data_IF_918992381583
#
_entry.id   IF_918992381583
#
_cell.length_a   1.000
_cell.length_b   1.000
_cell.length_c   1.000
_cell.angle_alpha   90.00
_cell.angle_beta   90.00
_cell.angle_gamma   90.00
#
_symmetry.space_group_name_H-M   'P 1'
#
loop_
_entity.id
_entity.type
_entity.pdbx_description
1 polymer ?
#
# COMPACT_ATOMS: atom_id res chain seq x y z
N UNK A 1 -75.30 74.35 -2.05
CA UNK A 1 -75.73 74.40 -0.81
C UNK A 1 -74.45 73.76 0.18
N UNK A 2 -73.98 74.13 1.37
CA UNK A 2 -73.30 73.69 2.75
C UNK A 2 -73.51 72.37 2.61
N UNK A 3 -72.30 72.12 2.98
CA UNK A 3 -72.07 70.84 4.60
C UNK A 3 -72.00 69.33 4.05
N UNK A 4 -71.51 68.30 4.11
CA UNK A 4 -70.87 68.34 5.24
C UNK A 4 -69.09 67.51 5.31
N UNK A 5 -68.61 67.60 6.71
CA UNK A 5 -67.26 67.03 6.38
C UNK A 5 -67.24 65.75 6.62
N UNK A 6 -66.13 64.50 6.22
CA UNK A 6 -65.91 63.23 6.24
C UNK A 6 -64.09 63.65 6.64
N UNK A 7 -64.07 63.35 8.15
CA UNK A 7 -62.51 63.31 8.35
C UNK A 7 -62.64 61.34 8.15
N UNK A 8 -61.16 61.10 7.23
CA UNK A 8 -61.01 60.11 6.68
C UNK A 8 -59.66 59.96 7.56
N UNK A 9 -59.05 59.33 8.79
CA UNK A 9 -57.96 59.33 8.80
C UNK A 9 -56.91 57.69 8.71
N UNK A 10 -56.60 58.43 7.85
CA UNK A 10 -55.85 57.02 7.14
C UNK A 10 -54.55 56.85 7.45
N UNK A 11 -54.70 55.87 8.51
CA UNK A 11 -53.83 55.27 9.43
C UNK A 11 -52.68 54.75 8.87
N UNK A 12 -51.36 54.94 8.50
CA UNK A 12 -49.85 54.24 7.91
C UNK A 12 -50.11 53.35 8.54
N UNK A 13 -50.39 51.92 8.34
CA UNK A 13 -49.76 50.97 8.85
C UNK A 13 -48.47 50.54 8.35
N UNK A 14 -47.40 51.20 8.54
CA UNK A 14 -45.77 50.40 8.28
C UNK A 14 -45.89 49.19 8.82
N UNK A 15 -46.20 48.37 7.94
CA UNK A 15 -45.62 46.99 8.16
C UNK A 15 -43.98 46.89 8.15
N UNK A 16 -43.62 46.96 9.14
CA UNK A 16 -41.55 46.69 9.56
C UNK A 16 -41.90 44.97 9.14
N UNK A 17 -41.53 44.92 8.44
CA UNK A 17 -41.07 43.57 7.68
C UNK A 17 -39.67 43.31 8.35
N UNK A 18 -39.59 42.99 9.76
CA UNK A 18 -38.45 42.30 10.50
C UNK A 18 -38.00 41.40 9.90
N UNK A 19 -37.02 41.45 8.69
CA UNK A 19 -36.35 40.17 8.26
C UNK A 19 -35.63 39.98 9.82
N UNK A 20 -35.71 39.16 9.84
CA UNK A 20 -35.05 38.00 11.14
C UNK A 20 -33.78 37.73 10.59
N UNK A 21 -33.11 38.34 10.08
CA UNK A 21 -31.65 38.21 10.13
C UNK A 21 -31.28 36.74 11.40
N UNK A 22 -31.86 35.22 10.69
CA UNK A 22 -31.96 34.31 11.44
C UNK A 22 -29.84 34.52 10.64
N UNK A 23 -28.87 34.51 11.75
CA UNK A 23 -27.43 33.71 11.21
C UNK A 23 -27.77 32.50 11.78
N UNK A 24 -28.27 31.90 10.96
CA UNK A 24 -28.25 30.16 11.19
C UNK A 24 -26.11 30.00 10.82
N UNK A 25 -26.38 29.22 11.81
CA UNK A 25 -24.82 29.11 11.80
C UNK A 25 -24.10 28.26 10.56
N UNK A 26 -23.13 29.08 10.39
CA UNK A 26 -22.14 28.55 9.49
C UNK A 26 -21.86 26.84 10.01
N UNK A 27 -22.31 26.14 10.09
CA UNK A 27 -21.77 24.89 10.22
C UNK A 27 -21.49 24.47 9.13
N UNK A 28 -19.72 25.18 9.50
CA UNK A 28 -19.02 24.66 8.22
C UNK A 28 -19.18 22.93 8.54
N UNK A 29 -19.68 22.27 6.83
CA UNK A 29 -19.49 21.15 7.11
C UNK A 29 -18.58 20.85 6.74
N UNK A 30 -18.10 20.57 8.11
CA UNK A 30 -16.38 19.81 8.09
C UNK A 30 -16.97 18.43 7.52
N UNK A 31 -16.41 17.69 6.11
CA UNK A 31 -16.59 16.12 5.37
C UNK A 31 -16.22 15.42 6.12
N UNK A 32 -14.93 15.85 7.02
CA UNK A 32 -14.16 14.78 7.68
C UNK A 32 -15.42 14.85 8.66
N UNK A 33 -15.59 15.58 9.91
CA UNK A 33 -16.62 14.94 10.84
C UNK A 33 -17.48 14.24 10.53
N UNK A 34 -18.15 14.36 9.39
CA UNK A 34 -19.13 14.08 8.79
C UNK A 34 -19.07 12.70 8.04
N UNK A 35 -17.77 12.39 7.80
CA UNK A 35 -17.67 10.68 7.58
C UNK A 35 -17.69 11.03 5.70
N UNK A 36 -18.12 12.17 5.50
CA UNK A 36 -18.21 12.27 3.53
C UNK A 36 -16.55 11.92 3.18
N UNK A 37 -15.55 12.19 3.76
CA UNK A 37 -14.20 12.43 3.69
C UNK A 37 -13.81 10.67 4.87
N UNK A 38 -13.21 10.01 3.97
CA UNK A 38 -12.79 8.56 4.87
C UNK A 38 -11.12 9.34 4.80
N UNK A 39 -10.81 10.11 5.89
CA UNK A 39 -9.15 10.22 6.09
C UNK A 39 -8.86 9.06 6.77
N UNK A 40 -7.45 8.99 6.05
CA UNK A 40 -6.33 7.02 6.17
C UNK A 40 -4.80 8.13 6.87
N UNK A 41 -4.84 7.71 8.09
CA UNK A 41 -3.79 8.08 8.68
C UNK A 41 -2.79 7.41 8.10
N UNK A 42 -1.10 8.09 8.39
CA UNK A 42 -0.17 7.44 6.77
C UNK A 42 0.18 6.07 7.46
N UNK A 43 0.09 5.89 8.94
CA UNK A 43 -0.01 3.92 9.13
C UNK A 43 -0.74 3.39 8.56
N UNK A 44 -2.10 3.41 7.81
CA UNK A 44 -2.53 3.02 7.54
C UNK A 44 -2.81 3.07 5.76
N UNK A 45 -1.75 4.15 5.12
CA UNK A 45 -1.48 4.53 3.91
C UNK A 45 -0.27 3.55 3.61
N UNK A 46 0.79 3.67 4.25
CA UNK A 46 2.04 2.77 4.80
C UNK A 46 1.89 1.40 4.52
N UNK A 47 0.93 0.68 5.79
CA UNK A 47 0.54 -0.51 5.87
C UNK A 47 -0.42 -1.09 4.70
N UNK A 48 -0.91 -0.32 3.96
CA UNK A 48 -2.19 -0.62 3.17
C UNK A 48 -1.72 -1.70 2.50
N UNK A 49 -2.74 -2.93 2.39
CA UNK A 49 -2.67 -4.42 1.71
C UNK A 49 -1.15 -4.76 2.00
N UNK A 50 -0.60 -4.61 2.93
CA UNK A 50 0.67 -5.62 3.77
C UNK A 50 0.22 -6.69 4.65
N UNK A 51 0.10 -7.56 4.87
CA UNK A 51 -0.13 -8.47 6.07
C UNK A 51 1.43 -7.58 6.89
N UNK A 52 0.74 -7.27 7.81
CA UNK A 52 2.02 -7.06 8.89
C UNK A 52 2.92 -8.23 9.57
N UNK A 53 3.91 -8.54 9.66
CA UNK A 53 4.30 -9.38 10.76
C UNK A 53 4.53 -8.61 12.24
N UNK A 54 3.84 -9.56 13.17
CA UNK A 54 4.03 -9.22 14.96
C UNK A 54 5.44 -9.62 15.54
N UNK A 55 5.87 -10.51 14.96
CA UNK A 55 7.10 -11.48 15.35
C UNK A 55 8.21 -11.39 14.66
N UNK A 56 9.43 -11.06 15.26
CA UNK A 56 10.88 -10.64 14.25
C UNK A 56 11.46 -11.62 13.55
N UNK A 57 10.55 -12.85 13.35
CA UNK A 57 11.14 -13.74 12.72
C UNK A 57 10.12 -14.23 11.66
N UNK A 58 9.13 -14.06 11.56
CA UNK A 58 7.54 -14.65 10.69
C UNK A 58 7.82 -13.45 9.71
N UNK A 59 8.59 -12.55 9.36
CA UNK A 59 9.04 -11.58 7.88
C UNK A 59 8.34 -12.88 6.55
N UNK A 60 8.93 -13.80 6.23
CA UNK A 60 8.47 -15.18 5.38
C UNK A 60 7.23 -15.37 5.16
N UNK A 61 6.19 -15.39 6.80
CA UNK A 61 5.44 -15.91 6.94
C UNK A 61 4.14 -15.02 6.46
N UNK A 62 4.55 -13.74 6.97
CA UNK A 62 3.57 -12.33 6.44
C UNK A 62 3.77 -12.33 4.90
N UNK A 63 5.28 -12.25 4.33
CA UNK A 63 5.20 -11.92 3.03
C UNK A 63 4.45 -13.09 2.68
N UNK A 64 4.65 -14.24 2.40
CA UNK A 64 3.34 -15.36 1.72
C UNK A 64 2.09 -14.96 1.76
N UNK A 65 1.54 -14.30 3.16
CA UNK A 65 0.40 -14.05 3.21
C UNK A 65 0.20 -12.70 2.05
N UNK A 66 1.05 -11.63 2.22
CA UNK A 66 0.91 -10.42 1.86
C UNK A 66 0.93 -10.60 -0.22
N UNK A 67 1.82 -11.79 -0.46
CA UNK A 67 1.86 -11.91 -2.25
C UNK A 67 0.21 -12.74 -2.39
N UNK A 68 0.32 -14.01 -1.66
CA UNK A 68 -0.86 -14.63 -2.26
C UNK A 68 -2.39 -14.21 -1.89
N UNK A 69 -2.31 -12.75 -0.98
CA UNK A 69 -3.88 -12.52 -0.53
C UNK A 69 -3.82 -11.09 -2.03
N UNK A 70 -2.44 -10.23 -2.10
CA UNK A 70 -3.06 -9.31 -3.05
C UNK A 70 -3.24 -9.85 -4.66
N UNK A 71 -1.77 -10.80 -4.63
CA UNK A 71 -2.20 -11.17 -6.13
C UNK A 71 -2.85 -12.24 -6.62
N UNK A 72 -3.38 -13.08 -5.81
CA UNK A 72 -3.94 -14.36 -5.78
C UNK A 72 -4.99 -14.25 -5.15
N UNK A 73 -5.78 -13.42 -4.43
CA UNK A 73 -7.07 -12.89 -3.82
C UNK A 73 -7.39 -14.06 -2.70
N UNK A 74 -6.54 -14.48 -1.92
CA UNK A 74 -6.37 -14.96 -0.90
C UNK A 74 -6.69 -14.45 0.31
N UNK A 75 -7.51 -14.73 1.37
CA UNK A 75 -7.47 -14.16 3.12
C UNK A 75 -6.55 -14.78 4.19
N UNK A 76 -5.36 -14.66 4.46
CA UNK A 76 -4.43 -15.58 4.81
C UNK A 76 -4.18 -14.57 6.07
N UNK A 77 -3.80 -14.84 7.19
CA UNK A 77 -3.26 -13.88 8.14
C UNK A 77 -1.63 -14.49 8.61
N UNK A 78 -1.45 -13.82 8.78
CA UNK A 78 0.58 -14.05 9.52
C UNK A 78 0.46 -15.46 10.26
N UNK A 79 -0.65 -15.26 11.32
CA UNK A 79 -0.05 -16.48 11.93
C UNK A 79 -0.67 -17.88 11.73
N UNK A 80 -1.94 -18.35 10.42
CA UNK A 80 -2.24 -19.06 10.07
C UNK A 80 -1.02 -19.52 8.92
N UNK A 81 -0.56 -18.91 8.38
CA UNK A 81 0.91 -18.92 7.49
C UNK A 81 2.13 -19.78 8.39
N UNK A 82 2.62 -19.24 9.50
CA UNK A 82 3.50 -19.42 10.44
C UNK A 82 3.05 -21.07 11.26
N UNK A 83 1.73 -21.25 11.58
CA UNK A 83 1.43 -22.86 12.05
C UNK A 83 1.87 -23.55 10.69
N UNK A 84 1.28 -23.26 9.53
CA UNK A 84 1.76 -24.03 8.17
C UNK A 84 3.41 -24.65 8.03
N UNK A 85 4.01 -23.22 8.93
CA UNK A 85 5.23 -23.34 8.31
C UNK A 85 5.99 -24.85 9.41
N UNK A 86 5.17 -24.71 10.71
CA UNK A 86 5.68 -25.37 11.83
C UNK A 86 7.22 -24.86 12.77
N UNK A 87 7.11 -23.21 12.74
CA UNK A 87 8.10 -22.51 12.82
C UNK A 87 7.64 -20.98 13.44
N UNK A 88 7.07 -21.72 15.10
CA UNK A 88 6.41 -20.97 15.90
C UNK A 88 7.67 -19.84 16.25
N UNK A 89 8.74 -19.98 16.37
CA UNK A 89 9.79 -19.66 16.72
C UNK A 89 10.79 -19.46 16.42
N UNK A 90 10.96 -19.62 15.05
CA UNK A 90 12.32 -19.52 13.95
C UNK A 90 11.64 -19.28 13.02
N UNK A 91 12.90 -18.63 12.12
CA UNK A 91 13.11 -17.68 11.00
C UNK A 91 12.61 -18.94 9.56
N UNK A 92 11.85 -18.44 9.05
CA UNK A 92 11.23 -19.50 7.84
C UNK A 92 12.49 -19.56 6.92
N UNK A 93 12.73 -20.54 5.78
CA UNK A 93 13.57 -20.52 5.02
C UNK A 93 12.81 -20.02 3.59
N UNK A 94 13.31 -20.04 2.92
CA UNK A 94 12.58 -20.37 1.01
C UNK A 94 12.36 -22.01 0.59
N UNK A 95 13.18 -23.10 1.42
CA UNK A 95 12.75 -24.43 1.49
C UNK A 95 11.43 -24.32 2.16
N UNK A 96 11.17 -23.85 3.81
CA UNK A 96 10.46 -23.83 4.30
C UNK A 96 8.59 -23.51 3.85
N UNK A 97 9.08 -22.18 2.76
CA UNK A 97 7.86 -21.97 1.94
C UNK A 97 7.19 -22.46 1.21
N UNK A 98 8.45 -22.41 0.59
CA UNK A 98 8.25 -23.73 -0.71
C UNK A 98 7.48 -25.11 -0.47
N UNK A 99 7.48 -25.67 0.77
CA UNK A 99 7.10 -26.48 1.01
C UNK A 99 5.48 -26.85 1.77
N UNK A 100 5.25 -25.54 2.17
CA UNK A 100 3.84 -25.38 2.51
C UNK A 100 2.97 -25.00 1.33
N UNK A 101 3.45 -23.86 0.04
CA UNK A 101 2.60 -24.00 -0.64
C UNK A 101 1.30 -24.66 -1.34
N UNK A 102 2.08 -26.21 -1.75
CA UNK A 102 0.56 -27.17 -1.99
C UNK A 102 -0.33 -27.35 -0.88
N UNK A 103 -0.17 -27.15 0.33
CA UNK A 103 -1.10 -27.04 1.27
C UNK A 103 -2.04 -25.64 1.18
N UNK A 104 -1.66 -24.86 0.30
CA UNK A 104 -2.42 -23.52 -0.01
C UNK A 104 -2.79 -23.28 -1.30
N UNK A 105 -2.25 -24.70 -2.47
CA UNK A 105 -3.13 -25.15 -3.59
C UNK A 105 -2.16 -24.02 -4.41
N UNK A 106 -0.93 -23.53 -4.43
CA UNK A 106 -0.01 -23.06 -5.41
C UNK A 106 1.36 -24.07 -5.56
N UNK A 107 2.03 -23.82 -6.07
CA UNK A 107 3.70 -24.19 -6.22
C UNK A 107 4.08 -22.64 -6.04
N UNK A 108 6.09 -23.29 -5.46
CA UNK A 108 6.93 -22.74 -5.49
C UNK A 108 7.90 -22.83 -5.96
N UNK A 109 9.18 -21.95 -6.71
CA UNK A 109 10.45 -22.40 -7.04
C UNK A 109 10.98 -21.13 -6.11
N UNK A 110 12.35 -22.06 -5.89
CA UNK A 110 13.48 -20.86 -5.53
C UNK A 110 14.05 -20.93 -6.84
N UNK A 111 15.17 -19.36 -7.25
CA UNK A 111 15.58 -18.95 -8.23
C UNK A 111 16.66 -18.12 -7.96
N UNK A 112 17.94 -17.91 -7.85
CA UNK A 112 19.13 -17.07 -7.86
C UNK A 112 18.91 -16.11 -9.63
N UNK A 113 19.15 -15.17 -9.67
CA UNK A 113 18.29 -14.21 -10.65
C UNK A 113 19.68 -13.10 -11.08
N UNK A 114 20.03 -12.41 -11.94
CA UNK A 114 20.62 -11.30 -11.83
C UNK A 114 19.48 -10.11 -12.22
N UNK A 115 20.08 -8.75 -11.88
CA UNK A 115 18.68 -7.78 -11.63
C UNK A 115 17.96 -7.63 -12.99
N UNK A 116 18.57 -7.95 -14.05
CA UNK A 116 18.18 -7.61 -15.07
C UNK A 116 17.06 -8.92 -15.53
N UNK A 117 16.96 -9.94 -15.08
CA UNK A 117 16.22 -11.29 -15.52
C UNK A 117 14.97 -11.08 -14.25
N UNK A 118 15.07 -10.13 -12.83
CA UNK A 118 14.88 -10.06 -12.24
C UNK A 118 13.39 -9.14 -12.37
N UNK A 119 14.00 -7.75 -13.30
CA UNK A 119 13.52 -6.95 -14.10
C UNK A 119 12.38 -7.24 -15.33
N UNK A 120 12.41 -8.47 -15.83
CA UNK A 120 11.59 -8.69 -16.83
C UNK A 120 10.27 -9.98 -16.45
N UNK A 121 10.33 -10.26 -15.05
CA UNK A 121 9.43 -10.78 -14.65
C UNK A 121 8.25 -9.88 -14.82
N UNK A 122 6.91 -10.91 -14.37
CA UNK A 122 5.60 -9.96 -14.82
C UNK A 122 4.44 -10.73 -13.72
N UNK A 123 5.20 -10.70 -12.57
CA UNK A 123 4.59 -11.45 -11.14
C UNK A 123 4.94 -10.94 -10.51
N UNK A 124 4.65 -10.61 -8.70
CA UNK A 124 5.33 -10.44 -8.14
C UNK A 124 6.44 -11.90 -7.36
N UNK A 125 6.86 -11.73 -6.80
CA UNK A 125 7.65 -12.83 -6.02
C UNK A 125 7.84 -11.96 -4.94
N UNK A 126 8.63 -13.31 -3.86
CA UNK A 126 9.49 -12.73 -2.64
C UNK A 126 10.88 -13.08 -2.85
N UNK A 127 11.36 -12.08 -1.93
CA UNK A 127 12.94 -11.57 -2.42
C UNK A 127 13.37 -11.92 -1.10
N UNK A 128 14.33 -12.36 -0.92
CA UNK A 128 15.54 -12.63 -0.03
C UNK A 128 16.31 -11.79 -0.19
N UNK A 129 16.51 -10.94 1.35
CA UNK A 129 17.42 -9.43 1.33
C UNK A 129 18.02 -9.56 3.11
N UNK A 130 19.09 -9.05 2.65
CA UNK A 130 19.85 -8.99 3.75
C UNK A 130 20.35 -7.39 4.46
N UNK A 131 19.76 -6.97 5.57
CA UNK A 131 20.56 -5.68 5.82
C UNK A 131 20.97 -5.82 6.94
N UNK A 132 22.84 -5.57 6.34
CA UNK A 132 23.47 -5.78 7.34
C UNK A 132 23.96 -7.15 7.22
N UNK A 133 23.55 -7.56 8.57
CA UNK A 133 23.35 -8.61 9.66
C UNK A 133 22.09 -9.55 9.57
N UNK A 134 21.30 -9.11 9.60
CA UNK A 134 19.56 -9.48 9.57
C UNK A 134 19.33 -10.20 8.25
N UNK A 135 18.80 -11.50 8.36
CA UNK A 135 17.90 -11.70 6.94
C UNK A 135 16.71 -11.40 6.82
N UNK A 136 16.32 -11.01 5.73
CA UNK A 136 14.91 -10.70 5.72
C UNK A 136 13.58 -11.02 4.14
N UNK A 137 12.46 -11.52 4.86
CA UNK A 137 11.96 -11.03 3.44
C UNK A 137 11.08 -10.56 3.38
N UNK A 138 10.90 -9.86 2.06
CA UNK A 138 9.96 -9.17 1.05
C UNK A 138 9.47 -9.22 0.17
N UNK A 139 7.83 -8.85 -0.12
CA UNK A 139 7.44 -8.82 -1.37
C UNK A 139 7.98 -7.46 -2.40
N UNK A 140 8.10 -8.47 -3.77
CA UNK A 140 8.82 -7.55 -5.08
C UNK A 140 7.46 -7.13 -5.63
N UNK A 141 6.67 -6.03 -5.35
CA UNK A 141 5.38 -5.86 -6.26
C UNK A 141 6.06 -4.44 -7.19
N UNK A 142 7.16 -3.97 -7.42
CA UNK A 142 7.52 -3.80 -8.91
C UNK A 142 8.45 -3.25 -9.24
N UNK A 143 9.14 -3.00 -10.49
CA UNK A 143 10.73 -2.93 -10.36
C UNK A 143 10.71 -2.41 -11.75
N UNK A 144 11.54 -1.28 -12.30
CA UNK A 144 12.09 -1.08 -13.43
C UNK A 144 13.55 -1.07 -13.51
N UNK A 145 14.36 -0.56 -14.71
CA UNK A 145 15.86 -0.34 -14.39
C UNK A 145 16.52 0.35 -13.06
N UNK A 146 15.96 1.62 -12.84
CA UNK A 146 16.31 2.16 -11.39
C UNK A 146 15.57 2.06 -10.36
N UNK A 147 14.39 1.87 -10.07
CA UNK A 147 13.49 1.94 -8.76
C UNK A 147 12.66 0.54 -8.84
N UNK A 148 12.99 0.13 -7.40
CA UNK A 148 11.86 -1.30 -6.67
C UNK A 148 11.37 -0.94 -5.70
N UNK A 149 10.29 -1.42 -5.96
CA UNK A 149 9.16 -1.48 -5.15
C UNK A 149 8.51 -2.63 -4.37
N UNK A 150 8.83 -2.80 -2.68
CA UNK A 150 8.28 -3.83 -2.11
C UNK A 150 7.53 -3.27 -0.83
N UNK A 151 6.48 -4.62 -0.99
CA UNK A 151 5.67 -4.59 -0.04
C UNK A 151 6.42 -5.80 1.28
N UNK A 152 6.85 -4.25 2.07
CA UNK A 152 7.52 -5.09 3.47
C UNK A 152 6.73 -5.34 4.72
N UNK A 153 6.79 -6.46 5.23
CA UNK A 153 6.27 -6.77 6.37
C UNK A 153 6.50 -6.08 7.53
N UNK A 154 8.10 -5.44 8.02
CA UNK A 154 8.18 -4.77 9.03
C UNK A 154 8.23 -3.14 8.47
N UNK A 155 8.19 -2.41 7.38
CA UNK A 155 8.33 -1.33 7.20
C UNK A 155 7.33 -0.96 6.37
N UNK A 156 6.26 -1.49 5.32
CA UNK A 156 5.45 -1.62 5.00
C UNK A 156 5.72 -1.46 3.70
N UNK A 157 5.12 0.10 2.77
CA UNK A 157 5.45 -0.02 1.21
C UNK A 157 6.99 0.49 1.50
N UNK A 158 7.75 -0.19 0.78
CA UNK A 158 9.38 1.01 0.28
C UNK A 158 9.44 0.85 -0.39
N UNK A 159 10.14 1.98 -1.66
CA UNK A 159 10.63 2.55 -2.05
C UNK A 159 12.49 2.87 -2.69
N UNK A 160 13.05 1.86 -3.18
CA UNK A 160 14.57 2.06 -3.40
C UNK A 160 15.34 2.18 -4.86
N UNK A 161 16.24 3.03 -4.53
CA UNK A 161 17.42 2.77 -5.83
C UNK A 161 17.62 1.15 -6.45
N UNK A 162 17.79 1.10 -7.89
CA UNK A 162 18.68 -0.31 -7.80
C UNK A 162 19.73 -0.45 -7.05
N UNK A 163 20.71 0.76 -7.07
CA UNK A 163 21.56 0.59 -6.20
C UNK A 163 21.81 0.24 -4.38
N UNK A 164 20.47 0.94 -3.88
CA UNK A 164 20.08 0.43 -2.59
C UNK A 164 19.52 -1.09 -2.22
N UNK A 165 18.54 -1.30 -3.30
CA UNK A 165 18.07 -3.00 -3.21
C UNK A 165 19.26 -3.76 -3.47
N UNK A 166 20.08 -3.66 -4.93
CA UNK A 166 21.32 -4.68 -4.61
C UNK A 166 22.44 -4.74 -3.66
N UNK A 167 22.54 -3.53 -2.88
CA UNK A 167 23.45 -3.90 -1.99
C UNK A 167 22.90 -4.63 -0.59
N UNK A 168 21.37 -4.72 -1.18
CA UNK A 168 20.90 -5.70 0.20
C UNK A 168 20.28 -7.39 -0.42
N UNK A 169 19.96 -7.41 -1.75
CA UNK A 169 19.67 -8.29 -2.51
C UNK A 169 20.70 -8.99 -3.23
N UNK A 170 21.91 -8.89 -3.30
CA UNK A 170 23.36 -9.36 -3.92
C UNK A 170 23.28 -10.25 -2.67
N UNK A 171 23.14 -11.34 -2.41
CA UNK A 171 23.88 -12.32 -0.94
C UNK A 171 24.95 -13.06 -1.42
N UNK A 172 25.23 -13.59 -2.45
CA UNK A 172 25.92 -14.32 -3.08
C UNK A 172 27.28 -13.41 -4.47
N UNK A 173 28.18 -14.27 -4.41
CA UNK A 173 29.11 -13.46 -5.38
C UNK A 173 28.72 -13.84 -6.58
N UNK A 174 29.24 -13.67 -7.46
CA UNK A 174 28.53 -13.79 -9.12
C UNK A 174 27.52 -13.00 -9.88
N UNK A 175 26.85 -13.01 -11.33
CA UNK A 175 26.49 -13.18 -12.18
C UNK A 175 24.62 -12.87 -11.46
N UNK A 176 24.74 -14.17 -10.79
CA UNK A 176 23.04 -14.59 -10.59
C UNK A 176 22.91 -14.27 -9.17
N UNK A 177 23.44 -13.39 -8.26
CA UNK A 177 23.28 -12.94 -7.25
C UNK A 177 22.35 -12.99 -5.90
N UNK A 178 21.02 -12.97 -6.74
CA UNK A 178 19.89 -12.15 -6.02
C UNK A 178 19.13 -13.68 -6.09
N UNK A 179 18.41 -13.83 -4.61
CA UNK A 179 17.73 -14.84 -4.44
C UNK A 179 16.05 -14.58 -4.25
N UNK A 180 15.29 -15.37 -4.93
CA UNK A 180 13.66 -14.96 -4.83
C UNK A 180 12.94 -16.46 -4.77
N UNK A 181 12.02 -16.15 -4.10
CA UNK A 181 10.88 -17.59 -4.28
C UNK A 181 9.92 -16.88 -5.49
N UNK A 182 9.47 -17.90 -6.57
CA UNK A 182 8.49 -17.33 -7.20
C UNK A 182 7.19 -18.54 -6.98
N UNK A 183 6.01 -17.61 -7.11
CA UNK A 183 4.96 -18.28 -6.61
C UNK A 183 3.79 -18.77 -7.77
N UNK A 184 2.98 -19.79 -8.59
CA UNK A 184 2.69 -19.97 -9.22
C UNK A 184 1.10 -20.59 -8.41
N UNK A 185 0.32 -20.20 -9.17
CA UNK A 185 -1.53 -21.51 -8.94
C UNK A 185 -1.04 -22.58 -9.15
N UNK A 186 -1.71 -23.80 -9.03
CA UNK A 186 -1.83 -25.46 -9.43
C UNK A 186 -2.79 -25.24 -10.54
N UNK A 187 -3.64 -24.66 -10.27
CA UNK A 187 -4.66 -24.52 -12.03
C UNK A 187 -4.58 -23.21 -12.27
N UNK A 188 -5.12 -23.27 -13.66
CA UNK A 188 -4.84 -22.22 -14.54
C UNK A 188 -5.97 -21.18 -14.27
N UNK A 189 -7.05 -21.53 -13.46
CA UNK A 189 -8.15 -20.54 -13.25
C UNK A 189 -7.71 -19.96 -12.12
N UNK A 190 -6.86 -19.42 -11.55
CA UNK A 190 -6.71 -18.97 -10.63
C UNK A 190 -6.63 -17.08 -11.04
N UNK A 191 -7.83 -16.32 -10.67
CA UNK A 191 -8.01 -15.37 -11.01
C UNK A 191 -6.76 -14.28 -9.95
N UNK A 192 -5.98 -13.46 -11.05
CA UNK A 192 -4.41 -13.01 -10.66
C UNK A 192 -5.02 -11.49 -10.64
N UNK A 193 -4.50 -10.66 -9.81
CA UNK A 193 -4.80 -8.89 -9.75
C UNK A 193 -3.47 -8.31 -10.09
N UNK A 194 -3.64 -8.71 -11.66
CA UNK A 194 -2.40 -7.77 -12.25
C UNK A 194 -1.89 -6.38 -11.43
N UNK A 195 -2.68 -5.47 -11.09
CA UNK A 195 -2.63 -4.47 -10.34
C UNK A 195 -1.37 -4.20 -9.43
N UNK A 196 -1.45 -5.26 -8.84
CA UNK A 196 -0.77 -5.65 -7.51
C UNK A 196 0.75 -5.66 -7.97
N UNK A 197 1.50 -6.03 -8.82
CA UNK A 197 2.54 -5.80 -9.65
C UNK A 197 2.77 -4.46 -10.95
N UNK A 198 3.79 -4.13 -11.29
CA UNK A 198 4.05 -2.94 -11.79
C UNK A 198 5.67 -3.28 -12.75
N UNK A 199 5.68 -2.67 -13.31
CA UNK A 199 7.25 -2.57 -14.68
C UNK A 199 7.37 -0.56 -14.38
N UNK A 200 6.14 0.03 -13.81
CA UNK A 200 6.73 1.51 -13.70
C UNK A 200 6.61 1.97 -12.48
N UNK A 201 7.45 1.47 -11.61
CA UNK A 201 7.11 1.90 -10.14
C UNK A 201 7.68 3.84 -10.14
N UNK A 202 6.92 3.96 -9.27
CA UNK A 202 7.24 5.73 -8.71
C UNK A 202 7.85 5.58 -7.67
N UNK A 203 8.91 6.29 -7.35
CA UNK A 203 9.70 6.69 -6.10
C UNK A 203 8.18 7.69 -4.94
N UNK A 204 8.71 7.03 -3.64
CA UNK A 204 7.71 8.13 -3.18
C UNK A 204 8.40 9.57 -2.74
N UNK A 205 9.66 9.45 -3.25
CA UNK A 205 10.36 10.75 -3.16
C UNK A 205 10.85 11.59 -4.42
N UNK A 206 9.72 11.14 -5.18
CA UNK A 206 9.90 11.91 -6.47
C UNK A 206 9.62 13.07 -6.57
N UNK A 207 8.11 13.08 -6.29
CA UNK A 207 7.64 14.62 -6.13
C UNK A 207 9.18 15.41 -5.20
N UNK A 208 8.99 15.33 -4.25
CA UNK A 208 10.53 16.10 -3.38
C UNK A 208 11.66 16.35 -4.33
N UNK A 209 12.52 15.53 -5.16
CA UNK A 209 13.38 15.22 -5.97
C UNK A 209 13.04 16.28 -7.28
N UNK A 210 12.16 16.54 -7.63
CA UNK A 210 11.69 17.92 -8.75
C UNK A 210 11.43 18.89 -8.49
N UNK A 211 10.99 19.05 -7.22
CA UNK A 211 10.91 20.54 -6.34
C UNK A 211 12.14 21.23 -6.39
N UNK A 212 13.23 20.12 -5.91
CA UNK A 212 14.78 20.57 -5.48
C UNK A 212 15.64 21.08 -7.24
N UNK A 213 14.99 20.24 -7.89
CA UNK A 213 15.89 20.50 -9.00
C UNK A 213 15.29 21.50 -9.86
N UNK A 214 13.80 21.52 -9.72
CA UNK A 214 13.68 23.16 -10.25
C UNK A 214 13.82 24.60 -9.40
N UNK A 215 14.35 24.43 -7.95
CA UNK A 215 15.08 25.88 -7.76
C UNK A 215 16.04 25.68 -7.75
N UNK A 216 16.79 24.86 -8.43
CA UNK A 216 18.59 24.61 -8.82
C UNK A 216 18.63 25.33 -9.95
N UNK A 217 17.56 25.30 -11.16
CA UNK A 217 17.74 25.68 -12.21
C UNK A 217 17.41 27.32 -12.61
N UNK A 218 16.52 27.44 -11.44
CA UNK A 218 15.89 29.23 -11.46
C UNK A 218 17.66 29.75 -10.47
#
# INVERSE_FOLDING_TARGET
MMKFKYVFLLACVVVSLSYRLNAAPMFNDNPVVYGKIKVQSWKERRDFNIVKQDLDFSCGAASVATLLNNFYGQTLTEEEVLKKLDKEQMRASFEDMRRIMPDLGFEAKGYALSFEQLAQLKIPVIVYLKYRKDDHFSVLRGIDGNTVLLADPSLGHVSMSRAQFLDAWQTREGNLAGKILAVVPKKAETISNKLFFTHHPKRQTEFAVGQIRQARAE
#
